data_IF_024042218542
#
_entry.id   IF_024042218542
#
_cell.length_a   1.000
_cell.length_b   1.000
_cell.length_c   1.000
_cell.angle_alpha   90.00
_cell.angle_beta   90.00
_cell.angle_gamma   90.00
#
_symmetry.space_group_name_H-M   'P 1'
#
loop_
_entity.id
_entity.type
_entity.pdbx_description
1 polymer ?
#
# COMPACT_ATOMS: atom_id res chain seq x y z
N UNK A 1 18.13 17.03 -9.00
CA UNK A 1 17.14 17.12 -7.43
C UNK A 1 15.79 16.72 -7.39
N UNK A 2 15.68 15.99 -6.72
CA UNK A 2 13.88 15.43 -6.82
C UNK A 2 13.21 16.66 -5.81
N UNK A 3 11.77 16.39 -6.22
CA UNK A 3 11.13 16.83 -5.71
C UNK A 3 9.58 16.24 -5.86
N UNK A 4 8.56 16.12 -5.12
CA UNK A 4 7.00 15.64 -4.69
C UNK A 4 6.35 16.30 -5.18
N UNK A 5 5.49 16.12 -5.67
CA UNK A 5 3.84 16.67 -6.50
C UNK A 5 2.76 15.64 -5.98
N UNK A 6 1.83 16.03 -4.89
CA UNK A 6 0.88 15.16 -4.58
C UNK A 6 -0.14 14.42 -5.92
N UNK A 7 -0.05 13.19 -6.54
CA UNK A 7 -1.00 12.63 -7.28
C UNK A 7 -2.24 12.48 -7.15
N UNK A 8 -2.71 11.95 -5.64
CA UNK A 8 -4.11 11.99 -5.31
C UNK A 8 -4.71 12.86 -5.05
N UNK A 9 -6.51 12.75 -5.57
CA UNK A 9 -7.52 13.33 -4.59
C UNK A 9 -7.86 12.43 -3.05
N UNK A 10 -7.48 13.34 -2.19
CA UNK A 10 -7.62 12.44 -0.89
C UNK A 10 -9.17 12.59 -0.65
N UNK A 11 -9.81 10.92 0.01
CA UNK A 11 -11.06 11.21 -0.07
C UNK A 11 -11.11 11.13 1.61
N UNK A 12 -11.29 11.92 2.43
CA UNK A 12 -11.62 12.84 3.70
C UNK A 12 -11.86 11.47 4.64
N UNK A 13 -12.87 10.99 4.00
CA UNK A 13 -13.75 9.60 4.72
C UNK A 13 -12.97 8.57 4.53
N UNK A 14 -12.36 8.01 3.62
CA UNK A 14 -11.54 6.97 3.19
C UNK A 14 -10.03 7.09 4.26
N UNK A 15 -9.46 8.53 4.63
CA UNK A 15 -8.52 8.67 4.72
C UNK A 15 -8.23 8.85 6.80
N UNK A 16 -9.68 9.04 6.76
CA UNK A 16 -9.70 8.95 8.55
C UNK A 16 -9.68 7.62 9.24
N UNK A 17 -11.00 7.01 8.54
CA UNK A 17 -10.88 5.08 9.19
C UNK A 17 -9.58 4.40 8.94
N UNK A 18 -9.20 4.98 7.81
CA UNK A 18 -7.71 4.53 7.66
C UNK A 18 -6.60 4.59 8.63
N UNK A 19 -6.96 5.62 8.92
CA UNK A 19 -5.99 6.00 10.04
C UNK A 19 -6.58 5.48 11.57
N UNK A 20 -7.81 5.51 11.98
CA UNK A 20 -8.56 4.33 12.82
C UNK A 20 -7.41 3.20 12.97
N UNK A 21 -7.94 2.75 11.61
CA UNK A 21 -7.33 1.12 11.32
C UNK A 21 -6.20 1.22 11.71
N UNK A 22 -5.34 2.22 11.11
CA UNK A 22 -3.83 1.59 11.50
C UNK A 22 -3.48 1.81 13.04
N UNK A 23 -4.28 3.23 13.68
CA UNK A 23 -3.52 3.36 14.97
C UNK A 23 -3.67 1.81 15.68
N UNK A 24 -5.24 0.81 15.57
CA UNK A 24 -5.75 0.48 16.35
C UNK A 24 -4.81 -1.10 16.10
N UNK A 25 -4.68 -1.18 14.81
CA UNK A 25 -3.39 -2.23 14.60
C UNK A 25 -2.20 -2.21 15.07
N UNK A 26 -1.41 -0.47 15.39
CA UNK A 26 0.02 -0.54 16.35
C UNK A 26 -0.21 -0.69 17.29
N UNK A 27 -1.34 -0.61 18.04
CA UNK A 27 -1.46 -0.87 19.45
C UNK A 27 -1.25 -2.69 19.82
N UNK A 28 -1.84 -3.37 18.78
CA UNK A 28 -1.52 -4.88 19.17
C UNK A 28 -0.77 -5.82 17.63
N UNK A 29 0.54 -5.87 17.41
CA UNK A 29 0.44 -6.56 16.62
C UNK A 29 -0.06 -7.98 16.18
N UNK A 30 -0.78 -8.51 16.90
CA UNK A 30 -1.70 -9.42 16.31
C UNK A 30 -3.14 -9.34 15.52
N UNK A 31 -3.35 -7.68 15.41
CA UNK A 31 -4.02 -7.12 14.59
C UNK A 31 -3.80 -6.90 13.27
N UNK A 32 -2.43 -6.92 13.18
CA UNK A 32 -1.79 -6.81 11.27
C UNK A 32 -2.12 -8.24 10.93
N UNK A 33 -1.89 -9.23 11.83
CA UNK A 33 -2.17 -10.75 10.83
C UNK A 33 -3.97 -10.68 10.79
N UNK A 34 -4.68 -10.59 11.64
CA UNK A 34 -5.88 -10.27 11.45
C UNK A 34 -6.84 -10.06 10.56
N UNK A 35 -6.05 -8.44 10.11
CA UNK A 35 -6.54 -7.59 9.05
C UNK A 35 -6.50 -8.00 8.05
N UNK A 36 -4.82 -8.45 7.45
CA UNK A 36 -4.11 -8.93 6.68
C UNK A 36 -4.75 -10.53 5.71
N UNK A 37 -5.29 -11.08 7.00
CA UNK A 37 -5.93 -12.67 6.73
C UNK A 37 -7.55 -11.94 5.64
N UNK A 38 -8.26 -10.98 6.78
CA UNK A 38 -9.42 -10.60 6.26
C UNK A 38 -9.59 -10.13 4.78
N UNK A 39 -8.65 -9.18 4.24
CA UNK A 39 -8.62 -8.16 3.28
C UNK A 39 -8.24 -9.15 2.68
N UNK A 40 -7.12 -9.77 2.47
CA UNK A 40 -6.75 -11.65 1.93
C UNK A 40 -7.56 -12.40 1.09
N UNK A 41 -8.78 -12.60 2.18
CA UNK A 41 -9.73 -13.52 2.07
C UNK A 41 -10.51 -12.76 0.88
N UNK A 42 -10.91 -11.70 1.23
CA UNK A 42 -11.80 -10.68 0.60
C UNK A 42 -11.49 -10.29 -0.82
N UNK A 43 -10.37 -10.50 -1.34
CA UNK A 43 -9.80 -9.69 -2.45
C UNK A 43 -10.26 -8.72 -2.62
N UNK A 44 -10.76 -8.25 -4.20
CA UNK A 44 -11.32 -7.04 -4.51
C UNK A 44 -12.54 -6.77 -4.39
N UNK A 45 -13.41 -7.84 -3.68
CA UNK A 45 -14.77 -7.62 -3.27
C UNK A 45 -15.38 -7.15 -1.82
N UNK A 46 -16.01 -6.51 -1.51
CA UNK A 46 -16.82 -5.68 -0.43
C UNK A 46 -17.95 -6.75 0.18
N UNK A 47 -18.43 -7.47 -0.57
CA UNK A 47 -19.66 -8.46 -0.48
C UNK A 47 -19.02 -10.08 0.44
N UNK A 48 -17.77 -10.53 -0.31
CA UNK A 48 -16.68 -11.36 -0.37
C UNK A 48 -16.02 -10.88 1.42
N UNK A 49 -15.93 -9.97 1.82
CA UNK A 49 -15.14 -9.26 3.20
C UNK A 49 -16.56 -9.38 4.20
N UNK A 50 -17.67 -9.35 3.65
CA UNK A 50 -19.24 -9.05 4.72
C UNK A 50 -19.04 -10.43 4.83
N UNK A 51 -18.70 -12.16 3.99
CA UNK A 51 -18.96 -12.90 4.41
C UNK A 51 -17.59 -13.19 5.35
N UNK A 52 -16.43 -12.97 4.96
CA UNK A 52 -15.19 -13.89 6.07
C UNK A 52 -15.19 -12.80 6.90
N UNK A 53 -16.05 -11.42 6.58
CA UNK A 53 -15.92 -10.84 8.42
C UNK A 53 -16.40 -11.71 9.14
N UNK A 54 -17.71 -11.64 8.93
CA UNK A 54 -18.81 -12.38 9.55
C UNK A 54 -18.76 -13.36 9.98
N UNK A 55 -17.70 -14.61 9.09
CA UNK A 55 -17.30 -15.76 9.82
C UNK A 55 -16.30 -15.56 10.91
N UNK A 56 -15.59 -14.94 10.93
CA UNK A 56 -14.32 -14.56 11.63
C UNK A 56 -15.03 -13.90 13.22
N UNK A 57 -16.28 -13.33 12.81
CA UNK A 57 -16.70 -12.44 14.06
C UNK A 57 -17.44 -13.51 14.95
N UNK A 58 -17.99 -14.76 14.11
CA UNK A 58 -18.99 -15.47 14.81
C UNK A 58 -18.61 -16.17 16.08
N UNK A 59 -17.31 -16.66 16.45
CA UNK A 59 -17.28 -17.18 17.72
C UNK A 59 -16.36 -16.16 18.53
N UNK A 60 -16.56 -14.89 18.22
CA UNK A 60 -16.27 -13.57 19.23
C UNK A 60 -17.32 -13.28 20.64
N UNK A 61 -18.35 -13.42 19.59
CA UNK A 61 -19.66 -13.20 20.34
C UNK A 61 -20.62 -14.33 21.47
N UNK A 62 -19.51 -16.03 21.14
CA UNK A 62 -19.79 -16.90 21.58
C UNK A 62 -18.69 -16.98 22.89
N UNK A 63 -17.77 -16.78 23.10
CA UNK A 63 -16.51 -16.83 23.78
C UNK A 63 -16.87 -15.35 24.75
N UNK A 64 -15.94 -15.65 25.78
CA UNK A 64 -15.47 -14.54 26.63
C UNK A 64 -14.24 -13.74 25.91
N UNK A 65 -14.48 -13.06 24.91
CA UNK A 65 -13.27 -12.49 23.75
C UNK A 65 -12.64 -11.36 25.01
N UNK A 66 -11.26 -10.97 24.57
CA UNK A 66 -10.90 -9.99 25.09
C UNK A 66 -11.61 -8.54 24.63
N UNK A 67 -11.67 -7.95 25.95
CA UNK A 67 -12.44 -6.52 25.15
C UNK A 67 -11.49 -5.67 23.94
N UNK A 68 -10.35 -5.64 23.95
CA UNK A 68 -9.65 -5.07 23.15
C UNK A 68 -9.63 -5.91 21.47
N UNK A 69 -10.05 -6.73 21.35
CA UNK A 69 -10.30 -7.60 20.18
C UNK A 69 -12.42 -7.37 20.12
N UNK A 70 -12.73 -7.15 20.89
CA UNK A 70 -14.27 -6.68 20.51
C UNK A 70 -14.02 -5.51 20.28
N UNK A 71 -13.16 -4.44 20.81
CA UNK A 71 -13.68 -3.23 20.07
C UNK A 71 -13.13 -3.04 18.54
N UNK A 72 -11.66 -3.57 18.28
CA UNK A 72 -11.59 -3.89 17.24
C UNK A 72 -12.46 -4.60 15.70
N UNK A 73 -13.14 -5.69 16.31
CA UNK A 73 -14.11 -6.33 15.38
C UNK A 73 -15.76 -5.11 15.39
N UNK A 74 -15.79 -4.52 16.38
CA UNK A 74 -16.79 -3.36 15.96
C UNK A 74 -16.16 -2.07 14.99
N UNK A 75 -14.39 -1.76 14.92
CA UNK A 75 -13.90 -0.67 14.02
C UNK A 75 -14.11 -1.74 12.61
N UNK A 76 -13.70 -2.71 12.51
CA UNK A 76 -14.33 -3.67 11.34
C UNK A 76 -15.32 -3.94 10.80
N UNK A 77 -16.51 -3.48 11.94
CA UNK A 77 -17.72 -3.73 10.83
C UNK A 77 -17.55 -2.18 10.34
N UNK A 78 -17.44 -1.37 10.43
CA UNK A 78 -17.86 -0.41 10.33
C UNK A 78 -17.35 0.37 8.50
N UNK A 79 -16.57 -0.86 8.08
CA UNK A 79 -16.35 -1.18 6.64
C UNK A 79 -17.88 -1.06 5.94
N UNK A 80 -18.80 -1.63 6.18
CA UNK A 80 -19.80 -1.59 5.59
C UNK A 80 -20.70 0.14 5.42
N UNK A 81 -20.10 1.01 6.40
CA UNK A 81 -20.88 1.80 6.38
C UNK A 81 -19.98 3.27 5.18
N UNK A 82 -18.84 2.67 5.61
CA UNK A 82 -17.32 3.41 4.98
C UNK A 82 -17.50 3.00 3.61
N UNK A 83 -17.59 1.72 2.87
CA UNK A 83 -17.93 1.52 1.49
C UNK A 83 -18.75 1.29 1.47
N UNK A 84 -19.95 1.50 0.46
CA UNK A 84 -20.64 1.35 -1.12
C UNK A 84 -20.34 0.25 -2.08
N UNK A 85 -19.48 -0.05 -2.71
CA UNK A 85 -19.03 -0.55 -3.60
C UNK A 85 -17.68 -0.89 -3.47
N UNK A 86 -17.41 -2.18 -4.38
CA UNK A 86 -16.19 -2.83 -5.21
C UNK A 86 -14.85 -1.58 -4.97
N UNK A 87 -15.60 -0.13 -5.87
CA UNK A 87 -14.56 0.79 -6.00
C UNK A 87 -13.90 1.19 -4.66
N UNK A 88 -14.79 1.76 -3.95
CA UNK A 88 -14.70 2.14 -2.46
C UNK A 88 -13.70 1.13 -1.92
N UNK A 89 -14.14 -0.52 -1.40
CA UNK A 89 -13.38 -1.20 -1.09
C UNK A 89 -11.56 -1.14 -1.03
N UNK A 90 -11.88 -1.36 -2.90
CA UNK A 90 -10.65 -1.34 -3.16
C UNK A 90 -9.52 -0.03 -2.89
N UNK A 91 -10.25 1.24 -3.04
CA UNK A 91 -9.30 2.50 -2.82
C UNK A 91 -8.94 2.35 -1.40
N UNK A 92 -10.11 2.14 -0.32
CA UNK A 92 -9.97 2.16 1.07
C UNK A 92 -8.19 0.95 1.43
N UNK A 93 -8.54 -0.40 0.49
CA UNK A 93 -7.42 -1.26 1.04
C UNK A 93 -6.28 -0.85 0.84
N UNK A 94 -5.85 -0.01 -0.36
CA UNK A 94 -4.68 0.53 -0.75
C UNK A 94 -4.30 1.89 0.50
N UNK A 95 -5.70 3.06 0.76
CA UNK A 95 -4.97 4.23 1.65
C UNK A 95 -5.15 3.21 3.06
N UNK A 96 -5.00 1.98 3.25
CA UNK A 96 -5.22 1.59 4.62
C UNK A 96 -3.93 0.90 4.97
N UNK A 97 -3.02 0.04 3.55
CA UNK A 97 -1.81 -0.20 3.42
C UNK A 97 -0.67 1.06 3.44
N UNK A 98 -1.03 1.79 3.20
CA UNK A 98 -0.55 3.38 2.92
C UNK A 98 -0.43 3.78 4.64
N UNK A 99 -1.26 3.98 5.40
CA UNK A 99 -1.64 4.64 6.57
C UNK A 99 -0.95 3.29 7.77
N UNK A 100 -0.54 2.32 7.21
CA UNK A 100 -0.05 1.58 8.61
C UNK A 100 1.21 1.80 8.20
N UNK A 101 2.51 1.71 7.12
CA UNK A 101 3.21 2.23 6.35
C UNK A 101 3.70 3.68 6.61
N UNK A 102 3.08 4.53 6.68
CA UNK A 102 3.31 5.74 6.48
C UNK A 102 4.05 6.13 8.26
N UNK A 103 3.43 5.71 9.83
CA UNK A 103 4.77 6.63 10.45
C UNK A 103 6.44 5.72 10.80
N UNK A 104 6.31 4.03 10.09
CA UNK A 104 7.70 3.61 9.65
C UNK A 104 8.66 4.40 8.87
N UNK A 105 7.79 4.63 7.63
CA UNK A 105 8.58 6.09 7.05
C UNK A 105 8.87 6.51 6.95
N UNK A 106 7.94 7.91 7.92
CA UNK A 106 8.87 8.98 8.59
C UNK A 106 9.35 8.77 9.38
N UNK A 107 9.17 7.77 10.71
CA UNK A 107 10.65 7.60 11.30
C UNK A 107 12.18 7.29 10.83
N UNK A 108 12.03 6.79 9.45
CA UNK A 108 13.03 6.32 9.04
C UNK A 108 13.85 7.70 8.73
N UNK A 109 12.93 8.37 7.62
CA UNK A 109 13.47 9.95 7.16
C UNK A 109 12.80 11.09 7.20
N UNK A 110 13.17 11.20 8.77
CA UNK A 110 12.71 12.00 10.01
C UNK A 110 13.77 13.32 9.71
N UNK A 111 15.01 13.14 8.56
CA UNK A 111 15.66 13.96 8.09
C UNK A 111 15.51 14.64 6.70
N UNK A 112 14.83 14.04 6.37
CA UNK A 112 14.68 14.03 4.41
C UNK A 112 14.07 15.17 4.66
N UNK A 113 15.31 15.89 3.29
CA UNK A 113 14.40 17.47 2.62
C UNK A 113 13.45 17.33 1.69
N UNK A 114 12.79 16.43 1.61
CA UNK A 114 11.79 16.14 0.70
C UNK A 114 11.09 14.77 0.79
N UNK A 115 10.05 14.49 1.41
CA UNK A 115 9.11 13.59 1.68
C UNK A 115 7.57 13.30 1.23
N UNK A 116 7.05 12.50 0.87
CA UNK A 116 5.47 12.36 0.30
C UNK A 116 4.97 10.98 0.28
N UNK A 117 3.63 11.32 0.19
CA UNK A 117 2.65 9.77 0.08
C UNK A 117 2.04 9.90 -1.05
N UNK A 118 1.58 8.77 -1.71
CA UNK A 118 1.06 8.91 -2.85
C UNK A 118 1.12 10.24 -4.09
N UNK A 119 2.53 10.24 -4.31
CA UNK A 119 3.14 11.34 -4.67
C UNK A 119 4.11 11.02 -5.97
N UNK A 120 3.49 11.86 -7.28
CA UNK A 120 4.60 12.20 -8.58
C UNK A 120 5.86 12.50 -8.31
N UNK A 121 6.98 11.80 -8.93
CA UNK A 121 8.45 12.19 -8.27
C UNK A 121 8.81 12.89 -9.54
N UNK A 122 9.67 14.21 -9.22
CA UNK A 122 9.43 14.91 -10.32
C UNK A 122 11.54 14.98 -10.46
N UNK A 123 12.11 14.86 -11.40
CA UNK A 123 13.73 14.96 -11.37
C UNK A 123 14.30 15.96 -12.36
N UNK A 124 14.70 16.80 -11.76
CA UNK A 124 15.13 18.22 -12.23
C UNK A 124 13.94 19.20 -12.35
N UNK A 125 12.95 18.86 -11.45
CA UNK A 125 11.76 19.67 -11.93
C UNK A 125 10.60 18.52 -13.52
N UNK A 126 11.14 17.45 -13.91
CA UNK A 126 10.61 17.08 -15.39
C UNK A 126 9.88 15.56 -14.36
N UNK A 127 8.28 15.47 -14.23
CA UNK A 127 7.76 14.38 -14.02
C UNK A 127 8.01 12.80 -14.25
N UNK A 128 8.48 12.05 -13.55
CA UNK A 128 8.51 10.60 -14.06
C UNK A 128 7.06 9.97 -14.72
N UNK A 129 6.75 9.59 -15.97
CA UNK A 129 5.69 8.69 -16.58
C UNK A 129 6.28 7.94 -16.78
N UNK A 130 5.32 6.75 -16.65
CA UNK A 130 5.28 5.34 -17.03
C UNK A 130 4.06 5.36 -18.38
N UNK A 131 4.25 5.14 -19.61
CA UNK A 131 3.38 5.22 -20.86
C UNK A 131 3.37 3.99 -21.57
N UNK A 132 2.89 2.97 -21.29
CA UNK A 132 2.86 1.00 -22.08
C UNK A 132 2.69 1.88 -23.47
N UNK A 133 3.49 0.62 -24.29
CA UNK A 133 3.31 0.81 -25.90
C UNK A 133 1.82 0.27 -26.22
N UNK A 134 1.20 -0.77 -25.19
CA UNK A 134 0.35 -1.17 -25.65
C UNK A 134 -0.73 -1.17 -23.97
N UNK A 135 -1.57 -0.67 -23.89
CA UNK A 135 -2.94 -0.61 -22.56
C UNK A 135 -3.24 -1.87 -22.70
N UNK A 136 -3.17 -2.80 -21.20
CA UNK A 136 -3.85 -3.87 -20.62
C UNK A 136 -4.23 -3.74 -19.85
N UNK A 137 -4.90 -4.15 -18.87
CA UNK A 137 -5.36 -4.44 -17.57
C UNK A 137 -4.73 -4.96 -16.22
N UNK A 138 -3.23 -5.01 -16.90
CA UNK A 138 -2.71 -4.99 -15.70
C UNK A 138 -0.91 -3.91 -16.04
N UNK A 139 -1.18 -3.40 -17.20
CA UNK A 139 0.11 -2.45 -17.76
C UNK A 139 -0.69 -1.22 -18.27
N UNK A 140 -0.75 -0.02 -17.44
CA UNK A 140 -1.59 1.24 -17.79
C UNK A 140 -0.48 2.63 -17.51
N UNK A 141 -0.66 3.48 -17.74
CA UNK A 141 0.04 4.91 -17.40
C UNK A 141 0.11 4.78 -16.34
N UNK A 142 0.72 4.91 -15.69
CA UNK A 142 1.58 5.55 -14.21
C UNK A 142 2.28 7.01 -13.93
N UNK A 143 2.34 7.54 -13.14
CA UNK A 143 2.81 8.50 -12.47
C UNK A 143 3.58 8.78 -10.95
N UNK A 144 3.09 7.73 -10.18
CA UNK A 144 3.35 8.11 -8.75
C UNK A 144 3.89 6.87 -8.27
N UNK A 145 4.15 6.98 -7.22
CA UNK A 145 4.81 5.93 -5.87
C UNK A 145 3.99 6.40 -4.35
N UNK A 146 3.47 4.69 -3.76
CA UNK A 146 2.93 5.23 -2.54
C UNK A 146 3.90 5.97 -1.84
N UNK A 147 4.60 5.87 -1.48
CA UNK A 147 5.59 6.63 -0.54
C UNK A 147 7.41 7.03 -1.60
N UNK A 148 7.74 8.10 -0.96
CA UNK A 148 8.74 8.89 -1.58
C UNK A 148 10.07 9.89 -0.54
N UNK A 149 10.96 9.51 -0.56
CA UNK A 149 11.89 10.62 0.51
C UNK A 149 13.57 10.75 -0.25
N UNK A 150 13.71 12.02 -0.11
CA UNK A 150 15.02 12.65 -0.70
C UNK A 150 15.27 13.43 0.21
N UNK A 151 16.90 13.02 0.79
CA UNK A 151 17.57 13.89 1.81
C UNK A 151 19.04 14.42 1.38
N UNK A 152 18.94 15.34 0.26
CA UNK A 152 20.27 15.57 -0.48
C UNK A 152 21.02 14.77 -1.14
N UNK A 153 21.18 13.69 -0.98
CA UNK A 153 22.65 12.59 -1.33
C UNK A 153 21.65 11.31 -2.06
N UNK A 154 20.93 10.80 -1.31
CA UNK A 154 20.21 9.35 -1.59
C UNK A 154 18.37 9.58 -1.35
N UNK A 155 18.12 9.00 -2.58
CA UNK A 155 16.24 8.60 -2.50
C UNK A 155 15.90 7.24 -2.08
N UNK A 156 14.57 7.27 -1.42
CA UNK A 156 14.56 5.94 -1.34
C UNK A 156 12.73 6.14 -1.48
N UNK A 157 12.02 5.31 -2.28
CA UNK A 157 10.78 5.21 -2.94
C UNK A 157 9.94 3.33 -2.57
N UNK A 158 9.13 3.76 -2.36
CA UNK A 158 8.17 2.43 -1.61
C UNK A 158 7.04 2.50 -2.64
N UNK A 159 6.40 1.36 -3.04
CA UNK A 159 4.82 0.48 -3.65
C UNK A 159 4.82 0.15 -2.43
N UNK A 160 3.45 -0.13 -2.03
CA UNK A 160 3.01 -0.50 -0.94
C UNK A 160 1.64 -1.37 -1.39
N UNK A 161 1.37 -2.79 -1.31
CA UNK A 161 0.72 -3.46 -1.52
C UNK A 161 0.30 -4.51 -0.08
N UNK A 162 -1.09 -4.89 0.11
CA UNK A 162 -1.81 -6.05 1.31
C UNK A 162 -1.03 -6.86 0.90
N UNK A 163 -0.83 -7.54 -0.32
CA UNK A 163 -0.64 -8.90 -0.98
C UNK A 163 0.69 -8.84 -1.92
N UNK A 164 1.17 -9.36 -2.94
CA UNK A 164 2.29 -9.65 -3.47
C UNK A 164 1.56 -9.86 -4.76
N UNK A 165 0.49 -10.55 -4.65
CA UNK A 165 -0.47 -10.79 -5.95
C UNK A 165 -1.17 -9.19 -6.28
N UNK A 166 -1.12 -8.49 -5.70
CA UNK A 166 -1.57 -7.29 -5.93
C UNK A 166 -0.97 -5.86 -7.07
N UNK A 167 0.51 -6.20 -7.09
CA UNK A 167 0.92 -6.04 -7.67
C UNK A 167 0.84 -5.93 -8.99
N UNK A 168 0.96 -4.87 -10.02
CA UNK A 168 0.78 -5.14 -11.74
C UNK A 168 2.12 -4.62 -12.60
N UNK A 169 1.88 -5.46 -13.37
CA UNK A 169 3.19 -4.90 -14.33
C UNK A 169 3.16 -3.24 -14.79
N UNK A 170 2.45 -2.41 -14.77
CA UNK A 170 2.30 -1.01 -14.50
C UNK A 170 3.43 -0.27 -13.18
N UNK A 171 2.96 -0.86 -12.54
CA UNK A 171 3.89 -0.71 -11.04
C UNK A 171 5.39 -1.35 -11.05
N UNK A 172 5.40 -2.21 -11.49
CA UNK A 172 7.16 -2.59 -11.90
C UNK A 172 7.48 -1.66 -12.93
N UNK A 173 6.67 -1.38 -13.96
CA UNK A 173 7.78 -0.66 -14.99
C UNK A 173 7.68 0.92 -15.09
N UNK A 174 6.90 1.36 -13.74
CA UNK A 174 7.13 2.40 -13.39
C UNK A 174 8.34 2.53 -12.49
N UNK A 175 8.41 1.90 -11.79
CA UNK A 175 9.65 1.50 -11.07
C UNK A 175 11.08 1.14 -11.72
N UNK A 176 10.80 0.76 -12.68
CA UNK A 176 12.07 0.15 -13.48
C UNK A 176 12.55 1.27 -14.31
N UNK A 177 11.50 2.11 -14.51
CA UNK A 177 11.68 3.56 -15.66
C UNK A 177 12.00 4.62 -14.76
N UNK A 178 11.57 4.57 -13.33
CA UNK A 178 12.16 5.05 -12.21
C UNK A 178 13.66 5.48 -11.71
N UNK A 179 13.97 4.22 -11.56
CA UNK A 179 15.57 3.50 -11.31
C UNK A 179 16.13 4.06 -12.85
N UNK A 180 15.60 4.08 -13.48
CA UNK A 180 16.64 4.28 -14.83
C UNK A 180 16.82 5.90 -15.11
N UNK A 181 16.02 6.57 -14.91
CA UNK A 181 16.04 7.81 -14.32
C UNK A 181 16.98 8.58 -13.57
N UNK A 182 16.91 8.00 -12.55
CA UNK A 182 17.81 8.22 -11.23
C UNK A 182 19.14 7.67 -11.65
N UNK A 183 19.63 6.68 -11.98
CA UNK A 183 20.67 6.18 -12.49
C UNK A 183 21.52 7.43 -13.37
N UNK A 184 20.64 7.29 -14.47
CA UNK A 184 21.25 8.59 -15.33
C UNK A 184 21.65 9.99 -14.86
N UNK A 185 21.18 10.25 -14.09
CA UNK A 185 21.54 11.51 -12.70
C UNK A 185 22.47 11.20 -12.11
N UNK A 186 23.06 10.05 -11.70
CA UNK A 186 23.89 9.19 -11.02
C UNK A 186 23.12 9.59 -9.12
N UNK A 187 22.01 9.65 -9.33
CA UNK A 187 21.83 10.19 -7.66
C UNK A 187 21.40 8.61 -7.30
N UNK A 188 22.33 8.36 -5.94
CA UNK A 188 22.00 7.05 -5.27
C UNK A 188 20.72 7.04 -4.65
N UNK A 189 19.93 5.51 -4.84
CA UNK A 189 18.78 5.13 -4.59
C UNK A 189 18.87 3.88 -4.36
N UNK A 190 17.40 3.70 -3.67
CA UNK A 190 16.58 2.54 -3.08
C UNK A 190 15.20 2.26 -3.47
N UNK A 191 15.02 1.24 -3.60
CA UNK A 191 13.25 1.43 -4.57
C UNK A 191 12.49 -0.39 -3.89
N UNK A 192 12.16 -0.20 -2.85
CA UNK A 192 11.05 -1.08 -2.34
C UNK A 192 9.89 -1.80 -3.01
N UNK A 193 9.25 -3.02 -2.60
CA UNK A 193 8.16 -3.48 -2.83
C UNK A 193 7.76 -3.73 -1.56
N UNK A 194 6.64 -3.50 -0.80
CA UNK A 194 6.03 -3.38 0.57
C UNK A 194 4.96 -4.56 0.60
N UNK A 195 5.12 -5.62 1.38
CA UNK A 195 3.86 -5.92 1.76
C UNK A 195 3.66 -6.42 2.70
N UNK A 196 2.38 -6.90 3.44
CA UNK A 196 2.28 -7.64 4.68
C UNK A 196 2.86 -9.28 4.47
N UNK A 197 3.51 -9.49 4.23
CA UNK A 197 3.69 -10.95 4.14
C UNK A 197 4.88 -11.27 4.32
N UNK A 198 5.62 -12.65 4.05
CA UNK A 198 7.16 -12.75 4.53
C UNK A 198 7.73 -12.81 3.10
N UNK A 199 9.03 -12.11 2.80
CA UNK A 199 9.90 -11.92 1.81
C UNK A 199 9.71 -12.97 0.92
N UNK A 200 10.02 -14.04 1.59
CA UNK A 200 10.18 -15.41 0.36
C UNK A 200 8.83 -15.87 -0.41
N UNK A 201 7.88 -15.80 0.92
CA UNK A 201 6.30 -15.55 -0.02
C UNK A 201 6.50 -14.79 -1.10
N UNK A 202 7.20 -13.58 -0.86
CA UNK A 202 6.67 -12.22 -1.62
C UNK A 202 7.57 -12.46 -2.99
N UNK A 203 8.99 -12.50 -2.73
CA UNK A 203 9.50 -12.50 -4.22
C UNK A 203 9.39 -14.51 -4.72
N UNK A 204 8.58 -15.37 -4.14
CA UNK A 204 8.06 -16.62 -5.36
C UNK A 204 7.00 -16.27 -5.68
N UNK A 205 6.01 -15.27 -4.97
CA UNK A 205 4.65 -14.76 -5.76
C UNK A 205 5.14 -14.01 -7.02
N UNK A 206 6.13 -13.14 -6.83
CA UNK A 206 6.33 -11.76 -8.05
C UNK A 206 7.09 -12.00 -9.21
N UNK A 207 8.03 -13.35 -8.76
CA UNK A 207 8.83 -14.61 -9.78
C UNK A 207 7.70 -15.45 -10.83
N UNK A 208 6.70 -15.82 -10.14
CA UNK A 208 5.35 -16.96 -10.65
C UNK A 208 4.61 -16.07 -11.56
N UNK A 209 4.68 -14.59 -11.32
CA UNK A 209 4.02 -13.42 -11.70
C UNK A 209 5.02 -12.87 -12.84
N UNK A 210 5.98 -12.91 -13.27
CA UNK A 210 6.83 -12.59 -13.91
C UNK A 210 7.18 -11.27 -13.55
N UNK A 211 7.15 -11.04 -12.88
CA UNK A 211 7.13 -9.09 -12.23
C UNK A 211 8.49 -9.12 -11.88
N UNK A 212 9.19 -10.12 -11.57
CA UNK A 212 10.47 -9.75 -11.03
C UNK A 212 11.72 -11.10 -12.13
N UNK A 213 13.00 -10.69 -12.43
CA UNK A 213 13.56 -11.87 -12.89
C UNK A 213 14.36 -12.77 -11.44
N UNK A 214 15.03 -13.65 -11.32
CA UNK A 214 15.84 -14.73 -10.95
C UNK A 214 17.03 -14.45 -10.48
N UNK A 215 17.52 -13.49 -10.84
CA UNK A 215 18.35 -12.63 -10.41
C UNK A 215 19.08 -12.44 -8.59
#
# INVERSE_FOLDING_TARGET
MITFESSDYPNPKLEVFAEEISVAVRKYKSRIAILNTLLRQSGSSLQRYRLVFNKWKMPLNKRKSPPDLLEFASLLDQFDTICTNDEEWNKLRGVIAEKIFEPYFEQRHADACEKGYGVKVLIDNVPVKYRPKQITSTDSPRQSVDAGAWNGEQAEFVEIKFSPTAFQLKDINYLKLLETRLDEKHIQHTIYLATFNDIEFTKSVLKADNLIDDS
#
